data_IF_376516777330
#
_entry.id   IF_376516777330
#
_cell.length_a   1.000
_cell.length_b   1.000
_cell.length_c   1.000
_cell.angle_alpha   90.00
_cell.angle_beta   90.00
_cell.angle_gamma   90.00
#
_symmetry.space_group_name_H-M   'P 1'
#
loop_
_entity.id
_entity.type
_entity.pdbx_description
1 polymer ?
#
# COMPACT_ATOMS: atom_id res chain seq x y z
N UNK A 1 -52.24 -64.37 -33.74
CA UNK A 1 -51.73 -63.48 -34.53
C UNK A 1 -52.67 -62.72 -33.65
N UNK A 2 -51.35 -61.84 -33.03
CA UNK A 2 -52.17 -60.97 -31.79
C UNK A 2 -51.43 -59.60 -32.35
N UNK A 3 -52.12 -58.37 -32.63
CA UNK A 3 -51.09 -57.47 -32.77
C UNK A 3 -51.29 -56.63 -31.45
N UNK A 4 -50.09 -55.65 -31.07
CA UNK A 4 -50.23 -54.97 -29.41
C UNK A 4 -48.94 -54.31 -29.88
N UNK A 5 -48.94 -53.14 -30.17
CA UNK A 5 -48.48 -51.42 -29.51
C UNK A 5 -49.12 -51.54 -28.51
N UNK A 6 -48.67 -51.06 -27.38
CA UNK A 6 -47.65 -49.89 -27.46
C UNK A 6 -46.59 -49.57 -26.04
N UNK A 7 -45.19 -49.21 -26.48
CA UNK A 7 -44.64 -48.80 -24.80
C UNK A 7 -43.45 -48.09 -25.61
N UNK A 8 -43.69 -46.79 -25.73
CA UNK A 8 -43.57 -45.90 -24.75
C UNK A 8 -42.14 -45.55 -24.47
N UNK A 9 -41.24 -44.65 -25.04
CA UNK A 9 -39.80 -44.53 -25.30
C UNK A 9 -39.16 -43.94 -23.58
N UNK A 10 -38.18 -45.20 -23.39
CA UNK A 10 -37.49 -45.21 -22.25
C UNK A 10 -36.73 -44.04 -21.86
N UNK A 11 -37.54 -43.44 -20.67
CA UNK A 11 -37.24 -41.98 -19.85
C UNK A 11 -36.01 -42.67 -18.95
N UNK A 12 -34.77 -42.30 -19.64
CA UNK A 12 -33.50 -42.40 -19.45
C UNK A 12 -33.31 -41.17 -18.53
N UNK A 13 -34.11 -41.65 -17.19
CA UNK A 13 -33.64 -40.35 -15.82
C UNK A 13 -32.38 -40.68 -15.64
N UNK A 14 -31.54 -39.50 -16.16
CA UNK A 14 -30.23 -39.22 -15.55
C UNK A 14 -29.95 -38.88 -14.38
N UNK A 15 -30.29 -39.98 -13.50
CA UNK A 15 -29.90 -40.17 -11.68
C UNK A 15 -28.21 -39.84 -11.86
N UNK A 16 -27.90 -38.35 -12.43
CA UNK A 16 -26.93 -37.84 -11.74
C UNK A 16 -27.26 -36.29 -10.75
N UNK A 17 -27.01 -37.35 -9.45
CA UNK A 17 -26.44 -36.63 -8.10
C UNK A 17 -26.70 -34.81 -7.51
N UNK A 18 -27.74 -35.08 -6.86
CA UNK A 18 -28.04 -34.27 -5.96
C UNK A 18 -26.44 -34.23 -4.99
N UNK A 19 -26.07 -33.08 -5.52
CA UNK A 19 -25.05 -32.46 -4.13
C UNK A 19 -24.78 -31.20 -4.36
N UNK A 20 -26.58 -30.53 -4.86
CA UNK A 20 -26.78 -28.89 -4.20
C UNK A 20 -27.52 -29.46 -2.79
N UNK A 21 -26.96 -29.98 -1.87
CA UNK A 21 -27.20 -29.02 -0.68
C UNK A 21 -26.40 -29.25 0.24
N UNK A 22 -25.33 -28.37 0.87
CA UNK A 22 -24.70 -28.33 1.85
C UNK A 22 -24.09 -28.94 3.11
N UNK A 23 -22.70 -27.84 3.05
CA UNK A 23 -21.62 -28.55 4.58
C UNK A 23 -20.42 -27.33 4.18
N UNK A 24 -20.96 -26.09 4.66
CA UNK A 24 -20.26 -25.30 4.99
C UNK A 24 -20.99 -24.16 5.83
N UNK A 25 -21.84 -24.61 6.67
CA UNK A 25 -22.55 -23.47 6.86
C UNK A 25 -21.87 -22.95 8.23
N UNK A 26 -21.07 -22.12 7.84
CA UNK A 26 -20.20 -21.16 8.50
C UNK A 26 -21.04 -19.78 8.77
N UNK A 27 -21.43 -19.53 10.05
CA UNK A 27 -22.82 -18.92 10.11
C UNK A 27 -22.01 -17.39 9.87
N UNK A 28 -22.39 -16.94 8.79
CA UNK A 28 -21.76 -15.92 8.32
C UNK A 28 -22.80 -14.58 8.79
N UNK A 29 -23.04 -13.96 10.09
CA UNK A 29 -23.39 -12.78 10.26
C UNK A 29 -23.47 -11.75 9.34
N UNK A 30 -24.44 -11.50 8.06
CA UNK A 30 -24.63 -10.85 7.44
C UNK A 30 -24.66 -9.28 8.19
N UNK A 31 -23.69 -8.67 8.90
CA UNK A 31 -23.34 -7.50 9.01
C UNK A 31 -22.26 -7.89 7.87
N UNK A 32 -22.32 -6.65 6.77
CA UNK A 32 -21.91 -6.06 5.44
C UNK A 32 -20.18 -5.82 6.39
N UNK A 33 -19.39 -6.71 6.65
CA UNK A 33 -17.69 -6.44 6.73
C UNK A 33 -17.40 -6.35 5.47
N UNK A 34 -17.50 -4.64 4.98
CA UNK A 34 -16.70 -4.12 3.89
C UNK A 34 -15.06 -4.77 4.29
N UNK A 35 -14.23 -5.65 3.64
CA UNK A 35 -12.85 -5.60 3.68
C UNK A 35 -12.44 -4.66 3.39
N UNK A 36 -12.24 -3.74 4.28
CA UNK A 36 -11.34 -2.37 4.26
C UNK A 36 -10.19 -3.18 4.24
N UNK A 37 -9.41 -3.30 3.00
CA UNK A 37 -8.44 -3.45 2.86
C UNK A 37 -7.39 -2.19 3.40
N UNK A 38 -6.83 -2.87 4.63
CA UNK A 38 -6.11 -1.80 5.30
C UNK A 38 -4.56 -1.27 4.66
N UNK A 39 -4.63 -0.29 3.77
CA UNK A 39 -3.37 -0.01 3.05
C UNK A 39 -2.82 0.86 4.14
N UNK A 40 -1.38 0.32 4.36
CA UNK A 40 -0.77 1.04 5.32
C UNK A 40 -0.01 2.53 4.50
N UNK A 41 -0.12 2.53 3.34
CA UNK A 41 0.11 3.55 2.51
C UNK A 41 0.07 5.02 2.76
N UNK A 42 -1.46 5.35 3.31
CA UNK A 42 -1.47 6.72 3.61
C UNK A 42 -1.35 7.36 4.94
N UNK A 43 -0.82 6.08 5.99
CA UNK A 43 -0.22 6.23 7.06
C UNK A 43 1.10 6.40 6.89
N UNK A 44 1.73 5.79 6.14
CA UNK A 44 3.46 5.65 5.42
C UNK A 44 3.28 7.49 4.92
N UNK A 45 2.79 7.69 4.20
CA UNK A 45 2.64 9.26 3.56
C UNK A 45 2.40 10.50 5.19
N UNK A 46 1.30 9.88 5.96
CA UNK A 46 1.15 11.12 6.43
C UNK A 46 2.46 11.03 7.43
N UNK A 47 3.01 10.18 7.71
CA UNK A 47 4.46 10.13 8.34
C UNK A 47 5.36 10.44 7.92
N UNK A 48 5.86 10.81 6.78
CA UNK A 48 6.72 11.68 5.76
C UNK A 48 6.20 13.18 5.25
N UNK A 49 5.38 13.14 5.74
CA UNK A 49 4.64 14.80 5.55
C UNK A 49 5.08 15.10 7.16
N UNK A 50 4.91 14.90 8.22
CA UNK A 50 5.37 15.48 9.50
C UNK A 50 5.96 15.22 9.44
N UNK A 51 7.85 13.90 9.10
CA UNK A 51 9.25 13.91 9.62
C UNK A 51 9.38 15.08 8.37
N UNK A 52 8.80 15.58 7.23
CA UNK A 52 9.58 16.44 6.57
C UNK A 52 9.03 18.11 6.78
N UNK A 53 7.41 18.02 7.43
CA UNK A 53 7.14 19.44 7.94
C UNK A 53 8.29 20.00 9.48
N UNK A 54 8.90 18.38 10.35
CA UNK A 54 9.49 18.49 11.58
C UNK A 54 11.10 19.13 11.12
N UNK A 55 11.71 19.04 9.80
CA UNK A 55 12.83 18.45 9.34
C UNK A 55 13.29 20.82 9.09
N UNK A 56 12.14 20.85 7.91
CA UNK A 56 11.64 22.31 8.10
C UNK A 56 11.82 23.46 9.41
N UNK A 57 11.11 22.82 10.28
CA UNK A 57 10.40 23.60 11.23
C UNK A 57 12.00 23.84 11.94
N UNK A 58 12.67 22.42 12.18
CA UNK A 58 13.94 22.54 12.87
C UNK A 58 14.97 23.03 12.15
N UNK A 59 15.76 23.59 11.13
CA UNK A 59 16.14 23.74 10.29
C UNK A 59 15.77 25.68 10.23
N UNK A 60 15.05 26.04 10.32
CA UNK A 60 14.37 27.61 10.52
C UNK A 60 14.76 27.77 11.62
N UNK A 61 13.96 27.00 12.57
CA UNK A 61 14.28 27.48 13.89
C UNK A 61 16.10 27.70 13.85
N UNK A 62 16.82 26.79 14.17
CA UNK A 62 18.09 26.62 14.24
C UNK A 62 18.85 28.10 13.17
N UNK A 63 18.43 28.00 12.17
CA UNK A 63 18.71 29.28 11.30
C UNK A 63 18.61 30.27 11.71
N UNK A 64 17.22 30.77 12.58
CA UNK A 64 16.79 32.09 13.17
C UNK A 64 17.61 32.28 14.33
N UNK A 65 18.42 31.18 14.72
CA UNK A 65 18.84 31.39 16.09
C UNK A 65 20.56 31.62 16.22
N UNK A 66 20.80 31.61 15.05
CA UNK A 66 22.43 31.58 14.50
C UNK A 66 22.73 32.42 13.84
N UNK A 67 23.75 33.52 13.62
CA UNK A 67 24.23 34.86 13.04
C UNK A 67 25.39 34.20 11.90
N UNK A 68 25.03 33.04 11.04
CA UNK A 68 25.93 32.33 10.03
C UNK A 68 25.04 33.34 8.64
N UNK A 69 26.47 33.23 7.94
CA UNK A 69 26.01 34.03 6.38
C UNK A 69 25.75 32.94 5.43
N UNK A 70 27.03 32.02 5.22
CA UNK A 70 26.46 30.60 4.80
C UNK A 70 27.09 29.24 5.20
N UNK A 71 26.49 28.21 5.03
CA UNK A 71 26.81 26.80 5.58
C UNK A 71 27.10 25.68 4.22
N UNK A 72 28.40 25.47 4.27
CA UNK A 72 28.83 24.33 3.56
C UNK A 72 28.43 23.03 3.98
N UNK A 73 27.22 22.09 3.02
CA UNK A 73 26.76 21.60 3.48
C UNK A 73 27.70 19.97 2.76
N UNK A 74 28.32 19.11 3.34
CA UNK A 74 29.00 18.05 3.01
C UNK A 74 30.45 18.57 1.97
N UNK A 75 30.83 20.07 2.51
CA UNK A 75 31.42 20.65 1.42
C UNK A 75 31.26 20.30 0.17
N UNK A 76 30.06 19.97 -0.59
CA UNK A 76 29.72 20.40 -1.76
C UNK A 76 28.75 21.47 -1.69
N UNK A 77 27.89 21.72 -1.25
CA UNK A 77 26.61 22.56 -1.10
C UNK A 77 26.49 23.98 -0.67
N UNK A 78 26.80 24.72 -1.09
CA UNK A 78 26.84 25.97 -0.02
C UNK A 78 25.10 26.54 -0.17
N UNK A 79 24.77 26.80 0.96
CA UNK A 79 23.40 26.93 1.61
C UNK A 79 23.79 28.48 2.30
N UNK A 80 22.50 29.22 1.55
CA UNK A 80 22.53 30.88 2.47
C UNK A 80 22.01 30.35 3.96
N UNK A 81 22.79 31.11 5.04
CA UNK A 81 22.29 30.55 6.30
C UNK A 81 20.98 31.79 6.50
N UNK A 82 20.23 31.79 6.02
CA UNK A 82 19.20 32.88 6.16
C UNK A 82 17.98 31.38 6.35
N UNK A 83 17.16 31.61 7.76
CA UNK A 83 15.79 30.83 8.09
C UNK A 83 15.26 30.00 7.10
N UNK A 84 15.02 30.46 6.07
CA UNK A 84 14.04 30.22 4.96
C UNK A 84 14.55 29.34 4.42
N UNK A 85 16.19 29.75 3.68
CA UNK A 85 16.86 28.44 2.95
C UNK A 85 17.20 26.86 3.41
N UNK A 86 17.72 27.34 5.04
CA UNK A 86 17.95 26.40 5.84
C UNK A 86 16.53 25.36 6.26
N UNK A 87 15.44 26.08 6.13
CA UNK A 87 14.07 25.30 6.71
C UNK A 87 13.71 24.53 4.80
N UNK A 88 14.36 24.87 3.61
CA UNK A 88 13.91 24.36 2.33
C UNK A 88 14.60 23.06 2.27
N UNK A 89 15.98 23.60 2.56
CA UNK A 89 17.40 22.38 2.52
C UNK A 89 16.45 21.16 3.33
N UNK A 90 16.25 21.39 4.75
CA UNK A 90 15.81 20.19 5.36
C UNK A 90 15.02 19.89 4.79
N UNK A 91 13.59 20.50 4.21
CA UNK A 91 12.58 19.95 3.73
C UNK A 91 12.86 18.87 2.50
N UNK A 92 13.61 19.35 1.67
CA UNK A 92 14.16 19.02 0.42
C UNK A 92 15.09 17.68 0.79
N UNK A 93 16.12 17.53 1.76
CA UNK A 93 16.88 16.47 2.26
C UNK A 93 15.83 15.09 2.75
N UNK A 94 14.44 15.69 3.57
CA UNK A 94 14.03 14.45 4.16
C UNK A 94 13.14 13.74 3.20
N UNK A 95 12.52 14.54 1.69
CA UNK A 95 11.71 14.33 1.11
C UNK A 95 12.98 13.36 0.15
N UNK A 96 13.85 13.74 0.15
CA UNK A 96 14.76 12.84 -0.96
C UNK A 96 15.40 11.59 -0.45
N UNK A 97 15.29 11.34 0.98
CA UNK A 97 16.20 10.32 2.07
C UNK A 97 14.86 9.42 2.23
N UNK A 98 13.24 10.25 2.14
CA UNK A 98 11.68 9.68 2.46
C UNK A 98 11.72 8.69 1.10
N UNK A 99 11.99 9.34 -0.18
CA UNK A 99 11.74 9.16 -1.56
C UNK A 99 12.67 8.21 -1.92
N UNK A 100 14.01 8.03 -1.60
CA UNK A 100 15.10 6.79 -1.44
C UNK A 100 14.33 5.48 -0.63
N UNK A 101 14.08 5.63 0.54
CA UNK A 101 14.09 4.62 1.27
C UNK A 101 12.73 4.07 0.59
N UNK A 102 11.47 4.61 0.26
CA UNK A 102 10.00 4.04 -0.73
C UNK A 102 10.52 3.12 -1.51
N UNK A 103 11.35 4.37 -2.43
CA UNK A 103 12.13 3.24 -3.56
C UNK A 103 12.62 2.02 -3.50
N UNK A 104 13.64 1.89 -2.64
CA UNK A 104 14.41 0.71 -1.85
C UNK A 104 13.27 -0.09 -1.67
N UNK A 105 12.77 0.12 -0.85
CA UNK A 105 11.86 -0.81 -0.32
C UNK A 105 10.93 -1.61 -1.52
N UNK A 106 10.20 -0.70 -2.23
CA UNK A 106 9.67 -1.23 -3.52
C UNK A 106 10.39 -1.97 -4.66
N UNK A 107 12.03 -1.76 -4.63
CA UNK A 107 12.93 -2.67 -5.53
C UNK A 107 12.78 -3.82 -4.93
N UNK A 108 13.12 -3.52 -3.48
CA UNK A 108 13.54 -5.03 -2.53
C UNK A 108 11.89 -6.02 -2.65
N UNK A 109 10.66 -5.14 -2.38
CA UNK A 109 9.65 -6.27 -2.24
C UNK A 109 9.47 -6.99 -3.71
N UNK A 110 9.80 -6.00 -4.87
CA UNK A 110 9.43 -7.01 -6.11
C UNK A 110 10.42 -8.17 -6.65
N UNK A 111 12.01 -8.17 -5.96
CA UNK A 111 12.56 -9.16 -5.78
C UNK A 111 12.19 -10.60 -5.06
N UNK A 112 11.47 -10.16 -4.06
CA UNK A 112 10.66 -11.07 -2.84
C UNK A 112 9.71 -11.85 -3.59
N UNK A 113 8.93 -11.03 -4.45
CA UNK A 113 7.45 -11.55 -5.36
C UNK A 113 7.90 -12.69 -6.12
N UNK A 114 9.40 -12.22 -6.67
CA UNK A 114 9.92 -13.05 -8.21
C UNK A 114 10.29 -14.51 -7.32
N UNK A 115 10.59 -14.53 -6.11
CA UNK A 115 11.31 -15.74 -5.89
C UNK A 115 10.30 -16.71 -4.92
N UNK A 116 9.31 -16.66 -5.38
CA UNK A 116 8.27 -17.40 -4.95
C UNK A 116 7.40 -18.06 -6.31
N UNK A 117 7.23 -17.37 -6.86
CA UNK A 117 6.48 -17.90 -8.27
C UNK A 117 7.61 -18.49 -9.15
#
# INVERSE_FOLDING_TARGET
MSDRAPADGVDDGEDRTGEDRLGGQGNLIEGETTVIEASGRPYLLGAAAVVTLFAAAAGYVVAANNAVSSVAMFGVVTVPGTPAAVAVYGAVLSIAVLAALFGLVTVASRFDDDAVN
#
